data_IF_659631285048
#
_entry.id   IF_659631285048
#
_cell.length_a   1.000
_cell.length_b   1.000
_cell.length_c   1.000
_cell.angle_alpha   90.00
_cell.angle_beta   90.00
_cell.angle_gamma   90.00
#
_symmetry.space_group_name_H-M   'P 1'
#
loop_
_entity.id
_entity.type
_entity.pdbx_description
1 polymer ?
#
# COMPACT_ATOMS: atom_id res chain seq x y z
N UNK A 1 -34.79 -52.14 31.18
CA UNK A 1 -34.46 -51.21 30.65
C UNK A 1 -35.05 -50.16 31.41
N UNK A 2 -33.55 -49.94 32.23
CA UNK A 2 -33.65 -48.22 32.95
C UNK A 2 -33.18 -47.26 31.60
N UNK A 3 -33.19 -46.42 31.22
CA UNK A 3 -32.93 -45.87 30.53
C UNK A 3 -32.32 -44.34 31.13
N UNK A 4 -31.13 -44.14 31.52
CA UNK A 4 -30.23 -43.35 32.00
C UNK A 4 -30.45 -42.13 31.37
N UNK A 5 -31.28 -40.97 31.69
CA UNK A 5 -31.39 -39.76 30.52
C UNK A 5 -30.19 -38.88 31.24
N UNK A 6 -29.36 -38.74 30.30
CA UNK A 6 -28.13 -38.21 30.45
C UNK A 6 -28.62 -36.23 30.52
N UNK A 7 -28.53 -35.98 31.90
CA UNK A 7 -28.95 -34.59 31.50
C UNK A 7 -27.88 -33.42 30.97
N UNK A 8 -28.81 -33.72 29.70
CA UNK A 8 -27.83 -32.11 28.71
C UNK A 8 -27.69 -30.74 29.68
N UNK A 9 -26.48 -30.54 30.07
CA UNK A 9 -25.64 -29.78 30.89
C UNK A 9 -25.94 -28.95 29.40
N UNK A 10 -26.96 -27.68 29.49
CA UNK A 10 -26.99 -26.42 28.47
C UNK A 10 -25.77 -25.09 28.89
N UNK A 11 -25.65 -24.64 27.83
CA UNK A 11 -24.52 -23.60 28.16
C UNK A 11 -25.73 -22.19 28.71
N UNK A 12 -24.60 -22.27 29.66
CA UNK A 12 -25.16 -20.97 30.40
C UNK A 12 -25.67 -19.53 29.94
N UNK A 13 -26.37 -18.58 30.20
CA UNK A 13 -26.31 -17.34 29.64
C UNK A 13 -25.92 -16.10 29.91
N UNK A 14 -25.15 -16.66 31.43
CA UNK A 14 -23.98 -16.04 32.13
C UNK A 14 -22.69 -16.21 31.35
N UNK A 15 -22.14 -17.50 31.03
CA UNK A 15 -21.21 -17.97 30.32
C UNK A 15 -21.20 -17.01 29.10
N UNK A 16 -22.27 -17.29 28.23
CA UNK A 16 -22.45 -16.56 26.90
C UNK A 16 -22.04 -15.21 27.27
N UNK A 17 -22.48 -14.06 28.30
CA UNK A 17 -22.47 -12.71 28.23
C UNK A 17 -20.95 -12.43 28.71
N UNK A 18 -20.30 -13.25 29.14
CA UNK A 18 -18.88 -13.52 30.08
C UNK A 18 -17.76 -13.28 28.59
N UNK A 19 -18.26 -14.62 27.43
CA UNK A 19 -17.55 -14.90 26.36
C UNK A 19 -17.69 -13.54 25.32
N UNK A 20 -18.53 -12.53 25.11
CA UNK A 20 -19.07 -11.57 24.14
C UNK A 20 -18.35 -10.69 24.73
N UNK A 21 -18.51 -10.28 26.17
CA UNK A 21 -17.53 -9.17 27.00
C UNK A 21 -15.96 -9.53 26.29
N UNK A 22 -15.39 -10.57 26.52
CA UNK A 22 -14.04 -10.82 26.65
C UNK A 22 -13.61 -10.42 24.83
N UNK A 23 -14.50 -11.06 24.22
CA UNK A 23 -14.45 -10.93 22.57
C UNK A 23 -14.47 -9.82 21.64
N UNK A 24 -15.30 -8.81 23.00
CA UNK A 24 -15.63 -7.74 22.15
C UNK A 24 -14.24 -6.68 22.91
N UNK A 25 -14.03 -6.79 23.92
CA UNK A 25 -12.35 -6.44 24.24
C UNK A 25 -11.33 -6.01 23.24
N UNK A 26 -10.95 -7.60 23.02
CA UNK A 26 -10.13 -8.90 22.25
C UNK A 26 -10.55 -7.85 20.65
N UNK A 27 -11.34 -7.96 20.05
CA UNK A 27 -12.38 -7.34 18.61
C UNK A 27 -11.81 -5.55 18.68
N UNK A 28 -11.83 -5.25 19.59
CA UNK A 28 -11.63 -3.42 19.49
C UNK A 28 -10.05 -3.46 18.90
N UNK A 29 -9.28 -4.11 19.53
CA UNK A 29 -7.73 -3.41 19.68
C UNK A 29 -7.46 -4.38 18.10
N UNK A 30 -7.89 -5.46 18.30
CA UNK A 30 -7.38 -6.73 17.33
C UNK A 30 -7.65 -6.24 15.53
N UNK A 31 -8.99 -5.78 15.17
CA UNK A 31 -9.98 -5.30 13.77
C UNK A 31 -8.52 -4.11 13.62
N UNK A 32 -8.57 -2.78 14.05
CA UNK A 32 -7.80 -1.58 13.68
C UNK A 32 -6.39 -2.24 13.58
N UNK A 33 -5.47 -3.22 14.04
CA UNK A 33 -4.37 -3.57 14.00
C UNK A 33 -4.35 -4.65 13.02
N UNK A 34 -4.92 -5.71 12.41
CA UNK A 34 -5.27 -6.09 11.16
C UNK A 34 -5.39 -5.74 9.93
N UNK A 35 -6.52 -4.73 10.07
CA UNK A 35 -6.63 -4.16 9.06
C UNK A 35 -5.69 -2.79 8.77
N UNK A 36 -4.50 -2.54 9.45
CA UNK A 36 -3.26 -1.85 9.23
C UNK A 36 -2.32 -2.92 8.74
N UNK A 37 -2.18 -3.92 9.06
CA UNK A 37 -0.94 -4.92 8.82
C UNK A 37 -1.53 -5.38 7.26
N UNK A 38 -2.62 -5.72 6.97
CA UNK A 38 -3.07 -5.77 5.59
C UNK A 38 -2.45 -4.97 4.58
N UNK A 39 -3.29 -3.16 5.02
CA UNK A 39 -3.14 -1.98 4.24
C UNK A 39 -1.14 -2.17 3.94
N UNK A 40 -0.63 -2.21 5.25
CA UNK A 40 1.11 -2.18 4.71
C UNK A 40 1.22 -3.13 3.63
N UNK A 41 0.82 -4.64 3.59
CA UNK A 41 1.01 -5.90 3.21
C UNK A 41 0.92 -5.24 1.45
N UNK A 42 -0.49 -4.80 1.36
CA UNK A 42 -0.96 -4.48 -0.05
C UNK A 42 0.22 -3.43 -0.76
N UNK A 43 0.05 -2.51 -0.04
CA UNK A 43 1.45 -1.22 -0.22
C UNK A 43 2.71 -2.36 -0.66
N UNK A 44 3.23 -2.65 0.17
CA UNK A 44 4.55 -3.70 -0.21
C UNK A 44 4.22 -4.06 -1.60
N UNK A 45 3.32 -4.47 -1.71
CA UNK A 45 2.94 -5.26 -2.87
C UNK A 45 2.55 -4.18 -4.31
N UNK A 46 2.10 -3.07 -3.84
CA UNK A 46 2.60 -2.33 -5.06
C UNK A 46 4.01 -1.56 -5.48
N UNK A 47 4.40 -1.32 -4.05
CA UNK A 47 5.69 -0.79 -4.54
C UNK A 47 6.82 -1.61 -4.92
N UNK A 48 6.61 -3.14 -4.96
CA UNK A 48 7.36 -4.22 -6.00
C UNK A 48 6.79 -3.91 -7.37
N UNK A 49 5.65 -3.64 -7.27
CA UNK A 49 4.80 -3.81 -8.78
C UNK A 49 5.30 -3.13 -9.96
N UNK A 50 5.83 -1.59 -8.94
CA UNK A 50 6.12 -0.24 -9.92
C UNK A 50 7.30 -0.26 -10.08
N UNK A 51 8.27 -0.84 -9.85
CA UNK A 51 9.81 -1.10 -10.26
C UNK A 51 10.23 -1.01 -11.93
N UNK A 52 9.11 -1.14 -12.55
CA UNK A 52 9.35 -1.57 -14.12
C UNK A 52 9.30 0.38 -14.21
N UNK A 53 8.68 1.12 -13.82
CA UNK A 53 8.48 2.59 -13.98
C UNK A 53 9.66 3.52 -13.17
N UNK A 54 10.37 3.06 -12.34
CA UNK A 54 11.74 3.51 -11.69
C UNK A 54 12.51 3.42 -12.80
N UNK A 55 12.39 1.98 -13.19
CA UNK A 55 14.21 1.80 -13.90
C UNK A 55 13.85 2.35 -15.23
N UNK A 56 12.67 2.66 -16.03
CA UNK A 56 12.11 3.54 -17.64
C UNK A 56 12.51 4.90 -16.65
N UNK A 57 12.55 5.39 -15.70
CA UNK A 57 12.79 6.90 -15.65
C UNK A 57 14.14 6.96 -15.32
N UNK A 58 15.10 6.09 -14.59
CA UNK A 58 16.21 6.23 -13.92
C UNK A 58 16.90 5.74 -15.87
N UNK A 59 16.68 4.92 -16.49
CA UNK A 59 17.22 5.15 -18.06
C UNK A 59 16.83 6.28 -18.62
N UNK A 60 15.57 7.00 -18.52
CA UNK A 60 15.45 8.23 -19.26
C UNK A 60 16.48 9.25 -18.91
N UNK A 61 16.79 9.23 -17.22
CA UNK A 61 17.65 10.34 -17.03
C UNK A 61 18.96 10.01 -16.98
N UNK A 62 19.43 9.10 -17.60
CA UNK A 62 20.54 8.62 -18.15
C UNK A 62 20.83 8.96 -19.19
N UNK A 63 19.56 8.49 -19.94
CA UNK A 63 19.59 9.36 -21.76
C UNK A 63 19.85 11.24 -21.73
N UNK A 64 18.64 11.60 -21.00
CA UNK A 64 18.55 13.13 -21.05
C UNK A 64 19.18 13.96 -20.13
N UNK A 65 20.24 12.98 -19.36
CA UNK A 65 20.38 14.22 -18.16
C UNK A 65 19.90 15.00 -16.89
N UNK A 66 18.31 14.61 -16.95
CA UNK A 66 17.69 15.35 -16.22
C UNK A 66 16.68 14.91 -15.89
N UNK A 67 15.79 14.48 -14.54
CA UNK A 67 14.66 14.39 -14.71
C UNK A 67 13.37 14.83 -15.13
N UNK A 68 13.40 16.39 -15.21
CA UNK A 68 12.84 17.05 -16.07
C UNK A 68 12.24 17.25 -17.45
N UNK A 69 12.80 15.95 -17.75
CA UNK A 69 12.85 15.70 -19.61
C UNK A 69 12.33 13.86 -19.44
N UNK A 70 11.17 13.59 -18.39
CA UNK A 70 11.12 12.28 -18.47
C UNK A 70 9.62 12.16 -18.14
N UNK A 71 8.92 12.53 -18.89
CA UNK A 71 7.53 12.32 -19.03
C UNK A 71 7.13 11.41 -19.77
N UNK A 72 6.16 10.41 -19.05
CA UNK A 72 5.94 9.40 -19.95
C UNK A 72 4.94 10.17 -21.54
N UNK A 73 4.45 10.94 -21.50
CA UNK A 73 4.31 12.21 -22.85
C UNK A 73 4.90 11.71 -23.39
N UNK A 74 6.20 11.71 -23.20
CA UNK A 74 7.10 12.47 -24.38
C UNK A 74 8.32 11.34 -24.71
N UNK A 75 8.06 10.11 -23.59
CA UNK A 75 9.29 9.38 -23.63
C UNK A 75 8.37 7.89 -23.63
N UNK A 76 8.88 7.13 -24.74
CA UNK A 76 7.82 5.68 -24.93
C UNK A 76 8.56 4.89 -24.47
N UNK A 77 10.03 4.70 -23.57
CA UNK A 77 10.09 4.07 -22.97
C UNK A 77 9.30 3.86 -21.33
N UNK A 78 9.01 4.98 -20.91
CA UNK A 78 8.35 5.36 -19.75
C UNK A 78 6.61 4.20 -20.28
N UNK A 79 6.49 3.33 -19.15
CA UNK A 79 5.60 2.39 -19.64
C UNK A 79 4.22 3.42 -19.16
N UNK A 80 3.11 3.22 -19.76
CA UNK A 80 1.66 4.21 -20.30
C UNK A 80 1.07 4.59 -18.71
N UNK A 81 0.71 5.22 -18.30
CA UNK A 81 0.18 6.10 -17.25
C UNK A 81 -1.28 5.63 -16.93
N UNK A 82 -1.38 4.89 -15.68
CA UNK A 82 -2.62 4.47 -15.47
C UNK A 82 -3.75 5.70 -14.90
N UNK A 83 -4.66 5.32 -16.28
CA UNK A 83 -6.16 6.27 -15.97
C UNK A 83 -6.82 6.21 -14.29
N UNK A 84 -7.45 7.11 -13.91
CA UNK A 84 -8.18 7.05 -12.68
C UNK A 84 -9.16 6.24 -12.93
N UNK A 85 -9.60 5.84 -11.81
CA UNK A 85 -10.08 4.39 -11.81
C UNK A 85 -10.30 3.18 -12.06
N UNK A 86 -8.88 3.01 -12.55
CA UNK A 86 -8.38 1.63 -12.91
C UNK A 86 -8.90 0.75 -11.82
N UNK A 87 -9.20 0.91 -10.43
CA UNK A 87 -9.05 -0.11 -9.36
C UNK A 87 -8.35 -1.75 -9.24
N UNK A 88 -7.07 -1.32 -9.51
CA UNK A 88 -5.87 -2.13 -9.59
C UNK A 88 -6.25 -2.80 -11.09
N UNK A 89 -7.19 -3.05 -12.10
CA UNK A 89 -6.86 -3.63 -13.24
C UNK A 89 -5.28 -3.72 -13.65
N UNK A 90 -4.40 -2.79 -14.25
CA UNK A 90 -2.87 -3.01 -14.72
C UNK A 90 -2.05 -2.96 -13.41
N UNK A 91 -2.53 -2.60 -12.30
CA UNK A 91 -1.44 -3.03 -11.48
C UNK A 91 -2.16 -3.58 -9.69
N UNK A 92 -2.27 -4.25 -9.31
CA UNK A 92 -3.12 -4.44 -8.39
C UNK A 92 -2.63 -3.19 -6.91
N UNK A 93 -3.92 -3.11 -6.41
CA UNK A 93 -4.36 -1.78 -5.74
C UNK A 93 -3.76 -0.12 -6.46
N UNK A 94 -3.52 -0.36 -7.52
CA UNK A 94 -3.02 0.86 -7.99
C UNK A 94 -4.35 1.76 -9.11
N UNK A 95 -4.95 2.21 -8.47
CA UNK A 95 -6.04 3.37 -9.10
C UNK A 95 -5.86 4.49 -10.24
N UNK A 96 -4.50 5.25 -10.23
CA UNK A 96 -3.71 6.05 -10.95
C UNK A 96 -2.37 6.46 -10.68
N UNK A 97 -1.42 6.10 -11.81
CA UNK A 97 -0.33 6.33 -12.12
C UNK A 97 -0.32 7.45 -13.19
N UNK A 98 0.63 8.40 -12.79
CA UNK A 98 1.36 9.53 -13.38
C UNK A 98 2.56 9.37 -13.60
N UNK A 99 3.21 9.99 -14.35
CA UNK A 99 4.63 10.03 -14.24
C UNK A 99 4.80 11.23 -15.52
N UNK A 100 5.47 12.03 -13.91
CA UNK A 100 5.57 13.93 -14.95
C UNK A 100 7.24 14.11 -14.58
N UNK A 101 7.84 14.59 -15.23
CA UNK A 101 9.12 14.92 -15.35
C UNK A 101 10.07 14.34 -13.94
N UNK A 102 9.63 13.39 -14.64
CA UNK A 102 10.13 11.70 -13.86
C UNK A 102 9.72 11.31 -12.43
N UNK A 103 8.91 12.42 -11.88
CA UNK A 103 7.95 12.41 -10.32
C UNK A 103 6.88 10.85 -10.71
N UNK A 104 6.84 9.81 -10.10
CA UNK A 104 6.00 9.11 -10.14
C UNK A 104 5.10 8.99 -9.13
N UNK A 105 3.52 9.66 -9.23
CA UNK A 105 2.83 9.75 -8.40
C UNK A 105 1.52 8.74 -8.75
N UNK A 106 1.15 8.44 -7.36
CA UNK A 106 0.45 6.89 -7.27
C UNK A 106 -0.69 6.98 -6.87
N UNK A 107 -2.10 7.04 -6.78
CA UNK A 107 -2.87 6.52 -6.15
C UNK A 107 -3.22 5.51 -5.83
N UNK A 108 -3.62 4.81 -4.25
CA UNK A 108 -3.75 3.16 -4.33
C UNK A 108 -5.17 3.32 -3.79
N UNK A 109 -5.75 1.93 -3.95
CA UNK A 109 -6.93 1.71 -3.58
C UNK A 109 -7.50 1.25 -2.35
N UNK A 110 -5.98 1.68 -1.08
CA UNK A 110 -5.98 1.08 -0.06
C UNK A 110 -5.99 2.22 0.90
N UNK A 111 -6.82 1.61 2.18
CA UNK A 111 -7.62 2.74 3.07
C UNK A 111 -6.74 1.96 4.34
N UNK A 112 -6.56 3.73 5.10
CA UNK A 112 -6.20 2.98 6.72
C UNK A 112 -7.67 3.16 7.34
N UNK A 113 -7.16 2.32 8.51
CA UNK A 113 -8.07 2.14 9.43
C UNK A 113 -9.62 3.33 10.06
N UNK A 114 -9.26 4.64 9.33
CA UNK A 114 -9.92 5.86 9.24
C UNK A 114 -10.86 6.16 7.79
N UNK A 115 -11.03 5.13 7.09
CA UNK A 115 -11.31 5.31 5.72
C UNK A 115 -10.31 5.99 4.69
N UNK A 116 -9.01 6.47 5.08
CA UNK A 116 -8.19 7.47 4.35
C UNK A 116 -7.58 6.83 3.40
N UNK A 117 -7.06 6.89 2.24
CA UNK A 117 -6.77 6.85 0.62
C UNK A 117 -5.31 7.08 0.95
N UNK A 118 -4.21 5.52 1.00
CA UNK A 118 -3.14 5.71 1.16
C UNK A 118 -2.31 5.73 0.01
N UNK A 119 -2.02 7.53 -0.28
CA UNK A 119 -1.45 7.69 -1.72
C UNK A 119 0.45 8.40 -1.39
N UNK A 120 0.89 7.93 -2.61
CA UNK A 120 2.30 8.20 -2.66
C UNK A 120 2.91 8.67 -3.47
N UNK A 121 4.47 9.21 -3.71
CA UNK A 121 4.68 9.73 -4.92
C UNK A 121 6.40 9.77 -4.66
N UNK A 122 7.36 8.98 -5.83
CA UNK A 122 8.11 8.81 -5.41
C UNK A 122 9.06 10.02 -6.61
N UNK A 123 10.03 11.20 -5.97
CA UNK A 123 10.88 11.86 -6.64
C UNK A 123 12.11 11.01 -7.34
N UNK A 124 12.42 11.58 -8.11
CA UNK A 124 13.72 11.44 -8.43
C UNK A 124 14.58 12.64 -8.21
N UNK A 125 16.15 12.33 -7.52
CA UNK A 125 16.91 13.33 -7.30
C UNK A 125 17.99 13.15 -7.89
N UNK A 126 18.93 13.97 -8.92
CA UNK A 126 20.02 13.58 -8.95
C UNK A 126 21.10 14.14 -8.37
N UNK A 127 21.75 13.47 -7.87
CA UNK A 127 22.59 13.99 -6.83
C UNK A 127 24.25 13.09 -7.65
N UNK A 128 25.72 14.00 -7.41
CA UNK A 128 26.48 13.08 -7.38
C UNK A 128 26.76 11.83 -8.69
N UNK A 129 26.22 12.62 -9.60
CA UNK A 129 26.37 11.22 -10.88
C UNK A 129 25.25 10.40 -10.20
N UNK A 130 24.40 9.97 -9.59
CA UNK A 130 23.32 8.96 -9.82
C UNK A 130 22.31 9.18 -9.30
N UNK A 131 21.10 8.46 -9.01
CA UNK A 131 19.80 9.04 -9.38
C UNK A 131 19.50 8.43 -8.03
N UNK A 132 18.77 9.24 -6.96
CA UNK A 132 18.48 9.03 -5.90
C UNK A 132 17.06 9.21 -5.81
N UNK A 133 16.29 7.91 -5.24
CA UNK A 133 14.59 8.28 -4.85
C UNK A 133 14.44 8.43 -3.66
N UNK A 134 13.77 9.56 -3.15
CA UNK A 134 12.35 9.58 -2.55
C UNK A 134 11.46 9.26 -2.33
N UNK A 135 10.33 8.77 -1.30
CA UNK A 135 9.35 8.20 -1.36
C UNK A 135 8.28 9.40 -0.11
N UNK A 136 7.90 10.22 -0.60
CA UNK A 136 6.62 11.00 0.14
C UNK A 136 4.94 10.26 -0.11
N UNK A 137 4.60 10.66 1.09
CA UNK A 137 2.91 9.89 1.14
C UNK A 137 2.30 10.18 2.63
N UNK A 138 0.77 9.52 2.72
CA UNK A 138 0.54 8.87 3.63
C UNK A 138 0.25 7.77 4.10
N UNK A 139 0.81 6.88 3.91
CA UNK A 139 1.10 5.06 4.28
C UNK A 139 2.51 4.99 4.30
N UNK A 140 3.48 5.49 3.17
CA UNK A 140 4.75 5.30 3.25
C UNK A 140 5.83 6.19 3.11
N UNK A 141 6.71 6.32 3.44
CA UNK A 141 7.53 7.46 3.23
C UNK A 141 9.08 6.70 3.26
N UNK A 142 9.92 7.41 2.87
CA UNK A 142 11.50 6.80 2.65
C UNK A 142 12.11 7.40 3.95
N UNK A 143 12.54 6.13 4.66
CA UNK A 143 13.42 6.34 5.87
C UNK A 143 14.46 7.33 5.88
N UNK A 144 15.50 7.26 4.91
CA UNK A 144 16.50 8.06 3.97
C UNK A 144 16.41 8.15 2.91
N UNK A 145 16.79 9.07 2.10
CA UNK A 145 17.01 9.06 0.41
C UNK A 145 17.89 7.57 0.20
N UNK A 146 17.59 6.72 -0.34
CA UNK A 146 18.42 5.26 -1.01
C UNK A 146 17.98 4.73 0.40
N UNK A 147 17.28 4.59 0.90
CA UNK A 147 17.76 3.22 2.14
C UNK A 147 16.33 3.08 2.63
N UNK A 148 15.50 2.25 2.51
CA UNK A 148 13.99 1.66 2.86
C UNK A 148 12.98 2.29 3.13
N UNK A 149 12.28 1.68 2.83
CA UNK A 149 10.63 2.18 2.66
C UNK A 149 9.62 2.00 3.59
N UNK A 150 9.57 2.86 4.48
CA UNK A 150 8.94 2.57 6.06
C UNK A 150 7.16 3.12 5.70
N UNK A 151 6.72 2.06 5.17
CA UNK A 151 5.39 2.04 5.34
C UNK A 151 4.46 1.93 6.76
N UNK A 152 4.12 3.08 7.18
CA UNK A 152 3.26 3.22 8.29
C UNK A 152 1.73 3.02 8.65
#
# INVERSE_FOLDING_TARGET
MQSSLKAERGFTLIELMIVIAIVGILAAVAVPQYTNYVARSKLGGVLSNITSWQVAVEQCIQDRGAPTNCDNATVPLIPADIATGDDGATVSYVDKLATVKGVISITTTVTDTAGTQLNFIYTPTTSKGYTEWSLTGTGCKSSTPSRGVDCK
#
